data_IF_183602714224
#
_entry.id   IF_183602714224
#
_cell.length_a   1.000
_cell.length_b   1.000
_cell.length_c   1.000
_cell.angle_alpha   90.00
_cell.angle_beta   90.00
_cell.angle_gamma   90.00
#
_symmetry.space_group_name_H-M   'P 1'
#
loop_
_entity.id
_entity.type
_entity.pdbx_description
1 polymer ?
#
# COMPACT_ATOMS: atom_id res chain seq x y z
N UNK A 1 -29.50 -11.42 4.03
CA UNK A 1 -28.24 -10.72 4.55
C UNK A 1 -27.22 -11.19 3.94
N UNK A 2 -26.37 -10.34 3.27
CA UNK A 2 -24.94 -10.66 2.60
C UNK A 2 -24.79 -9.80 3.92
N UNK A 3 -23.91 -10.60 4.55
CA UNK A 3 -22.83 -10.19 5.79
C UNK A 3 -21.54 -10.58 5.03
N UNK A 4 -20.78 -9.98 4.29
CA UNK A 4 -19.69 -9.91 4.09
C UNK A 4 -18.54 -11.66 4.30
N UNK A 5 -19.00 -11.94 2.76
CA UNK A 5 -18.20 -12.51 2.23
C UNK A 5 -16.96 -11.92 1.71
N UNK A 6 -16.26 -11.95 2.52
CA UNK A 6 -14.67 -11.64 2.33
C UNK A 6 -14.07 -12.71 1.29
N UNK A 7 -13.52 -12.24 0.34
CA UNK A 7 -13.35 -13.00 -0.88
C UNK A 7 -12.39 -14.31 -0.15
N UNK A 8 -12.13 -15.35 -0.48
CA UNK A 8 -11.69 -16.45 0.08
C UNK A 8 -10.79 -16.75 -1.27
N UNK A 9 -9.35 -16.48 -0.32
CA UNK A 9 -8.27 -16.37 -1.22
C UNK A 9 -7.89 -18.01 -0.98
N UNK A 10 -7.39 -18.91 -1.90
CA UNK A 10 -7.38 -19.98 -1.86
C UNK A 10 -5.64 -20.49 -1.86
N UNK A 11 -5.00 -21.48 -1.58
CA UNK A 11 -3.79 -21.90 -1.88
C UNK A 11 -3.51 -22.22 -3.65
N UNK A 12 -4.40 -22.31 -4.11
CA UNK A 12 -4.29 -22.50 -5.86
C UNK A 12 -4.18 -21.20 -6.52
N UNK A 13 -4.97 -20.26 -5.81
CA UNK A 13 -4.89 -19.07 -6.35
C UNK A 13 -3.46 -18.23 -5.82
N UNK A 14 -2.82 -18.82 -4.95
CA UNK A 14 -1.53 -18.47 -5.07
C UNK A 14 -0.62 -19.02 -5.36
N UNK A 15 -0.65 -20.10 -5.66
CA UNK A 15 0.13 -21.28 -6.46
C UNK A 15 -0.04 -20.77 -7.92
N UNK A 16 -0.70 -20.62 -8.87
CA UNK A 16 -0.77 -20.11 -9.99
C UNK A 16 -0.23 -18.45 -10.33
N UNK A 17 0.05 -17.57 -9.02
CA UNK A 17 0.97 -16.54 -8.85
C UNK A 17 2.59 -17.02 -8.70
N UNK A 18 2.79 -18.17 -7.68
CA UNK A 18 4.08 -18.33 -7.60
C UNK A 18 4.37 -19.87 -7.99
N UNK A 19 4.56 -20.43 -9.47
CA UNK A 19 4.94 -21.52 -9.79
C UNK A 19 6.07 -22.43 -8.70
N UNK A 20 6.97 -21.63 -8.51
CA UNK A 20 8.19 -21.78 -7.81
C UNK A 20 7.74 -22.12 -6.04
N UNK A 21 6.71 -22.03 -5.70
CA UNK A 21 6.26 -22.40 -4.33
C UNK A 21 7.05 -23.83 -3.82
N UNK A 22 7.36 -23.71 -2.51
CA UNK A 22 8.13 -24.82 -2.41
C UNK A 22 7.25 -26.42 -2.04
N UNK A 23 7.50 -27.14 -2.66
CA UNK A 23 6.50 -28.24 -1.81
C UNK A 23 6.55 -28.82 -0.60
N UNK A 24 5.15 -29.19 -0.33
CA UNK A 24 5.32 -29.35 1.11
C UNK A 24 4.39 -27.95 2.25
N UNK A 25 4.49 -26.95 1.62
CA UNK A 25 4.15 -25.58 2.37
C UNK A 25 2.65 -25.02 2.06
N UNK A 26 2.04 -25.69 0.97
CA UNK A 26 0.39 -25.39 1.52
C UNK A 26 0.02 -25.45 2.69
N UNK A 27 -0.10 -25.95 3.37
CA UNK A 27 -0.84 -25.57 4.73
C UNK A 27 -0.12 -24.58 5.82
N UNK A 28 1.11 -23.93 6.02
CA UNK A 28 1.60 -22.93 6.13
C UNK A 28 0.97 -21.94 5.55
N UNK A 29 1.43 -21.97 4.34
CA UNK A 29 0.56 -20.99 3.25
C UNK A 29 -0.94 -20.55 3.39
N UNK A 30 -1.82 -21.27 3.63
CA UNK A 30 -2.93 -21.44 3.49
C UNK A 30 -3.21 -20.85 5.14
N UNK A 31 -2.92 -21.00 5.97
CA UNK A 31 -2.37 -20.37 7.38
C UNK A 31 -2.04 -18.94 7.25
N UNK A 32 -0.97 -18.62 6.68
CA UNK A 32 -0.98 -16.96 5.72
C UNK A 32 -1.88 -16.54 5.37
N UNK A 33 -2.60 -17.14 4.51
CA UNK A 33 -3.97 -16.29 3.57
C UNK A 33 -4.99 -16.00 4.47
N UNK A 34 -4.86 -16.64 5.36
CA UNK A 34 -6.19 -16.31 6.34
C UNK A 34 -5.58 -14.78 7.20
N UNK A 35 -4.72 -15.37 7.60
CA UNK A 35 -3.84 -13.90 8.32
C UNK A 35 -3.93 -12.66 7.61
N UNK A 36 -3.33 -12.74 6.04
CA UNK A 36 -3.82 -11.47 5.07
C UNK A 36 -4.65 -11.39 4.83
N UNK A 37 -5.65 -12.15 4.99
CA UNK A 37 -7.11 -11.66 4.78
C UNK A 37 -7.39 -11.01 6.14
N UNK A 38 -7.33 -10.95 7.75
CA UNK A 38 -7.45 -10.40 8.67
C UNK A 38 -6.92 -9.26 8.18
N UNK A 39 -5.97 -8.80 8.50
CA UNK A 39 -4.95 -7.65 7.94
C UNK A 39 -5.82 -7.06 7.10
N UNK A 40 -5.95 -7.34 5.53
CA UNK A 40 -6.99 -6.78 4.76
C UNK A 40 -7.70 -5.62 5.18
N UNK A 41 -8.84 -7.03 6.01
CA UNK A 41 -9.86 -6.56 6.33
C UNK A 41 -10.05 -5.31 7.66
N UNK A 42 -8.97 -5.13 8.88
CA UNK A 42 -8.60 -4.44 9.59
C UNK A 42 -8.28 -3.09 8.60
N UNK A 43 -7.32 -3.18 8.13
CA UNK A 43 -6.65 -1.86 7.92
C UNK A 43 -7.02 -1.29 6.44
N UNK A 44 -8.48 -1.79 5.49
CA UNK A 44 -9.12 -1.36 4.91
C UNK A 44 -10.55 -1.81 4.94
N UNK A 45 -11.39 -1.06 5.69
CA UNK A 45 -12.33 -1.22 6.29
C UNK A 45 -14.00 -1.14 5.31
N UNK A 46 -13.30 -0.16 4.12
CA UNK A 46 -14.76 -0.30 2.43
C UNK A 46 -13.66 -1.62 1.45
N UNK A 47 -12.38 -2.68 2.15
CA UNK A 47 -12.67 -4.07 1.52
C UNK A 47 -13.89 -4.18 0.99
N UNK A 48 -15.44 -4.39 0.93
CA UNK A 48 -16.37 -4.41 0.34
C UNK A 48 -16.97 -3.83 -0.66
N UNK A 49 -15.96 -2.90 -1.37
CA UNK A 49 -16.04 -2.37 -2.19
C UNK A 49 -15.42 -2.45 -2.89
N UNK A 50 -14.24 -2.91 -2.85
CA UNK A 50 -13.09 -3.79 -3.99
C UNK A 50 -13.32 -5.17 -4.48
N UNK A 51 -13.11 -5.08 -5.42
CA UNK A 51 -12.88 -6.30 -6.69
C UNK A 51 -12.59 -7.26 -5.92
N UNK A 52 -12.93 -8.47 -5.71
CA UNK A 52 -12.33 -9.55 -5.30
C UNK A 52 -11.42 -10.23 -5.55
N UNK A 53 -10.95 -9.77 -6.79
CA UNK A 53 -9.15 -9.69 -7.77
C UNK A 53 -8.01 -8.90 -6.86
N UNK A 54 -8.39 -7.47 -6.41
CA UNK A 54 -7.70 -6.95 -5.72
C UNK A 54 -7.17 -7.06 -4.10
N UNK A 55 -8.03 -7.69 -3.64
CA UNK A 55 -8.02 -8.58 -2.62
C UNK A 55 -7.03 -9.77 -2.78
N UNK A 56 -7.53 -10.46 -3.21
CA UNK A 56 -6.56 -11.74 -3.82
C UNK A 56 -5.17 -11.35 -4.29
N UNK A 57 -4.93 -10.49 -5.24
CA UNK A 57 -3.91 -10.15 -5.68
C UNK A 57 -2.93 -9.60 -4.08
N UNK A 58 -3.38 -9.22 -3.22
CA UNK A 58 -2.90 -8.44 -2.26
C UNK A 58 -2.49 -9.76 -1.29
N UNK A 59 -3.59 -10.35 -0.91
CA UNK A 59 -3.43 -11.47 -0.20
C UNK A 59 -2.03 -12.24 -0.82
N UNK A 60 -2.02 -13.07 -2.18
CA UNK A 60 -0.82 -13.52 -2.42
C UNK A 60 0.30 -12.91 -2.50
N UNK A 61 0.62 -11.78 -2.54
CA UNK A 61 1.68 -10.88 -2.75
C UNK A 61 2.18 -10.80 -0.84
N UNK A 62 1.86 -10.27 0.11
CA UNK A 62 1.96 -10.66 1.06
C UNK A 62 2.10 -11.87 1.79
N UNK A 63 1.27 -13.33 1.58
CA UNK A 63 2.08 -14.31 1.79
C UNK A 63 3.24 -14.66 0.75
N UNK A 64 3.34 -14.60 -0.20
CA UNK A 64 4.56 -14.71 -1.29
C UNK A 64 5.73 -13.92 -0.33
N UNK A 65 5.88 -12.89 -0.26
CA UNK A 65 6.73 -12.36 0.49
C UNK A 65 6.80 -12.79 1.65
N UNK A 66 6.13 -13.01 2.53
CA UNK A 66 6.87 -13.53 3.82
C UNK A 66 7.01 -14.79 3.87
N UNK A 67 6.30 -15.74 2.71
CA UNK A 67 7.49 -17.12 3.02
C UNK A 67 8.66 -17.15 1.97
N UNK A 68 8.57 -16.66 1.03
CA UNK A 68 9.81 -16.25 0.37
C UNK A 68 11.26 -15.42 1.77
N UNK A 69 11.18 -14.80 2.79
CA UNK A 69 11.81 -14.23 3.60
C UNK A 69 12.27 -15.16 4.46
N UNK A 70 11.33 -16.27 4.98
CA UNK A 70 11.48 -17.31 5.94
C UNK A 70 12.22 -18.50 5.56
N UNK A 71 12.38 -18.32 3.89
CA UNK A 71 13.26 -19.53 3.97
C UNK A 71 14.94 -18.68 3.52
N UNK A 72 15.12 -17.69 3.88
CA UNK A 72 16.30 -16.95 4.14
C UNK A 72 16.67 -16.91 5.58
N UNK A 73 17.35 -17.25 6.44
CA UNK A 73 17.56 -17.57 7.43
C UNK A 73 16.87 -16.22 8.69
N UNK A 74 16.63 -16.92 9.53
CA UNK A 74 15.34 -16.47 10.28
C UNK A 74 16.19 -15.53 10.92
N UNK A 75 16.03 -14.28 11.22
CA UNK A 75 17.04 -12.68 11.77
C UNK A 75 17.77 -11.97 11.19
N UNK A 76 18.30 -13.00 9.77
CA UNK A 76 19.28 -11.93 8.78
C UNK A 76 18.40 -10.88 8.08
N UNK A 77 19.00 -9.69 8.41
CA UNK A 77 18.30 -8.20 7.83
C UNK A 77 19.53 -8.19 6.61
N UNK A 78 20.43 -8.67 6.20
CA UNK A 78 21.26 -8.65 5.09
C UNK A 78 22.12 -10.16 4.62
N UNK A 79 21.74 -10.60 3.70
CA UNK A 79 23.17 -11.31 3.23
C UNK A 79 24.30 -10.68 2.44
N UNK A 80 25.77 -11.48 2.75
CA UNK A 80 26.63 -10.92 1.98
C UNK A 80 26.71 -11.87 1.00
N UNK A 81 26.78 -12.00 0.26
CA UNK A 81 27.40 -13.40 -0.65
C UNK A 81 28.81 -12.49 -1.63
N UNK A 82 30.18 -12.86 -1.14
CA UNK A 82 31.22 -12.43 -2.12
C UNK A 82 31.32 -13.56 -2.66
N UNK A 83 31.70 -13.04 -3.97
CA UNK A 83 31.58 -14.59 -5.19
C UNK A 83 32.98 -13.11 -6.08
N UNK A 84 33.91 -13.66 -5.63
CA UNK A 84 35.35 -13.06 -6.56
C UNK A 84 35.46 -11.56 -6.24
N UNK A 85 35.68 -10.70 -7.12
CA UNK A 85 35.85 -9.08 -6.67
C UNK A 85 33.90 -8.14 -6.72
N UNK A 86 33.04 -9.30 -6.98
CA UNK A 86 31.90 -8.59 -6.84
C UNK A 86 31.00 -9.30 -5.50
N UNK A 87 30.90 -7.60 -4.75
CA UNK A 87 30.04 -8.09 -3.92
C UNK A 87 29.12 -7.43 -3.83
N UNK A 88 27.82 -8.32 -3.50
CA UNK A 88 26.26 -8.57 -3.84
C UNK A 88 25.63 -8.58 -2.69
N UNK A 89 25.23 -7.49 -2.10
CA UNK A 89 24.58 -7.10 -0.92
C UNK A 89 23.06 -6.90 -1.19
N UNK A 90 22.26 -8.05 -0.66
CA UNK A 90 20.91 -8.13 -0.60
C UNK A 90 20.43 -8.02 1.06
N UNK A 91 19.78 -6.74 0.63
CA UNK A 91 18.81 -5.88 2.16
C UNK A 91 17.55 -6.60 2.01
N UNK A 92 16.95 -7.64 3.03
CA UNK A 92 15.81 -7.96 3.48
C UNK A 92 15.03 -6.56 3.85
N UNK A 93 13.80 -5.75 3.05
CA UNK A 93 13.07 -5.63 4.11
C UNK A 93 11.79 -5.57 4.87
N UNK A 94 12.30 -7.07 5.18
CA UNK A 94 11.71 -8.29 6.13
C UNK A 94 11.96 -9.03 6.52
N UNK A 95 13.06 -8.80 7.43
CA UNK A 95 14.23 -9.94 7.71
C UNK A 95 13.15 -11.23 8.05
N UNK A 96 12.42 -11.10 9.34
CA UNK A 96 11.44 -11.94 9.88
C UNK A 96 10.07 -12.66 9.36
N UNK A 97 10.06 -12.15 7.74
CA UNK A 97 8.84 -12.85 7.00
C UNK A 97 7.40 -12.54 7.65
N UNK A 98 7.27 -11.58 8.32
CA UNK A 98 6.27 -10.84 8.77
C UNK A 98 5.14 -10.79 7.65
N UNK A 99 3.46 -10.48 8.29
CA UNK A 99 2.59 -10.43 7.12
C UNK A 99 2.76 -8.83 7.41
N UNK A 100 2.78 -7.57 6.19
CA UNK A 100 2.37 -6.58 6.27
C UNK A 100 1.84 -5.99 4.99
N UNK A 101 1.45 -4.72 4.71
CA UNK A 101 0.75 -4.27 3.43
C UNK A 101 2.31 -3.11 3.31
N UNK A 102 2.55 -3.23 2.08
CA UNK A 102 3.13 -2.25 1.10
C UNK A 102 2.17 -1.37 0.93
N UNK A 103 3.15 0.05 0.88
CA UNK A 103 2.09 1.11 -0.07
C UNK A 103 1.61 0.90 -1.17
N UNK A 104 1.87 0.67 -2.39
CA UNK A 104 1.83 -0.13 -3.10
C UNK A 104 0.20 -1.05 -2.99
N UNK A 105 0.03 -1.89 -2.37
CA UNK A 105 -0.79 -2.43 -1.53
C UNK A 105 -1.46 -1.66 -0.73
N UNK A 106 -1.15 -1.07 0.21
CA UNK A 106 -2.54 -0.23 0.74
C UNK A 106 -3.38 0.91 -0.52
N UNK A 107 -2.59 1.25 -1.71
CA UNK A 107 -2.77 2.48 -2.43
C UNK A 107 -3.75 1.26 -3.14
N UNK A 108 -3.49 -0.08 -3.32
CA UNK A 108 -4.61 -0.87 -3.93
C UNK A 108 -6.25 -1.09 -3.46
N UNK A 109 -6.07 -0.80 -2.22
CA UNK A 109 -7.06 -1.23 -1.34
C UNK A 109 -7.28 -0.22 -1.23
N UNK A 110 -7.54 1.34 -1.76
CA UNK A 110 -7.76 2.57 -1.82
C UNK A 110 -7.30 3.00 -0.13
N UNK A 111 -6.75 2.64 1.08
CA UNK A 111 -6.23 2.89 2.07
C UNK A 111 -5.13 4.17 1.84
N UNK A 112 -5.05 4.89 2.86
CA UNK A 112 -3.69 5.97 2.50
C UNK A 112 -3.69 6.75 1.39
N UNK A 113 -5.14 6.94 0.62
CA UNK A 113 -5.49 8.36 -0.09
C UNK A 113 -4.86 9.29 1.26
N UNK A 114 -4.18 10.04 2.01
CA UNK A 114 -4.08 11.57 2.01
C UNK A 114 -5.09 12.58 1.33
N UNK A 115 -6.29 12.75 1.39
CA UNK A 115 -6.96 13.82 1.18
C UNK A 115 -6.82 14.93 1.86
N UNK A 116 -5.68 15.82 1.62
CA UNK A 116 -5.42 17.02 2.05
C UNK A 116 -6.78 18.04 1.65
N UNK A 117 -7.25 17.99 3.13
CA UNK A 117 -8.66 18.70 3.39
C UNK A 117 -8.06 20.05 3.85
N UNK A 118 -8.24 20.98 2.73
CA UNK A 118 -8.25 21.82 3.66
C UNK A 118 -9.04 22.71 4.39
N UNK A 119 -8.84 22.65 5.69
CA UNK A 119 -9.97 23.36 6.79
C UNK A 119 -9.13 24.42 6.80
N UNK A 120 -10.47 25.68 6.08
CA UNK A 120 -10.39 26.99 5.95
C UNK A 120 -10.83 27.01 7.63
N UNK A 121 -9.68 27.51 8.77
CA UNK A 121 -9.80 27.74 9.89
C UNK A 121 -10.46 28.97 10.55
N UNK A 122 -10.56 29.97 8.92
CA UNK A 122 -10.87 31.26 9.20
C UNK A 122 -12.14 31.08 8.62
N UNK A 123 -13.62 31.14 9.08
CA UNK A 123 -14.75 31.85 8.02
C UNK A 123 -14.69 32.98 7.80
N UNK A 124 -14.54 33.35 6.53
CA UNK A 124 -14.61 34.77 6.05
C UNK A 124 -16.15 35.35 6.87
N UNK A 125 -15.15 36.71 7.50
CA UNK A 125 -15.93 36.96 8.28
C UNK A 125 -17.10 37.61 7.06
N UNK A 126 -18.80 37.07 7.53
CA UNK A 126 -19.69 37.33 6.27
C UNK A 126 -19.97 38.78 5.85
N UNK A 127 -19.09 39.21 4.87
CA UNK A 127 -19.82 40.40 3.28
C UNK A 127 -21.39 40.46 3.89
N UNK A 128 -21.77 41.57 4.55
CA UNK A 128 -23.01 41.79 4.59
C UNK A 128 -23.35 42.02 3.35
N UNK A 129 -24.33 41.99 3.07
CA UNK A 129 -24.98 42.03 1.87
C UNK A 129 -24.69 43.46 1.27
N UNK A 130 -24.22 44.27 0.14
CA UNK A 130 -24.19 45.29 0.29
C UNK A 130 -23.72 45.33 -1.53
N UNK A 131 -24.35 45.44 -2.50
CA UNK A 131 -24.25 46.57 -3.83
C UNK A 131 -22.67 46.01 -4.66
N UNK A 132 -23.56 45.95 -6.05
CA UNK A 132 -23.36 46.45 -7.12
C UNK A 132 -21.60 45.72 -7.28
N UNK A 133 -21.45 45.13 -8.11
CA UNK A 133 -20.22 44.57 -9.17
C UNK A 133 -19.53 46.19 -9.53
N UNK A 134 -18.16 45.29 -9.36
CA UNK A 134 -17.56 46.23 -9.88
C UNK A 134 -16.26 44.88 -10.21
N UNK A 135 -16.04 44.52 -10.81
CA UNK A 135 -14.60 43.35 -11.21
C UNK A 135 -13.28 43.31 -10.41
N UNK A 136 -13.10 42.74 -9.71
CA UNK A 136 -12.06 43.13 -9.02
C UNK A 136 -11.07 42.67 -10.36
N UNK A 137 -9.77 43.84 -10.79
CA UNK A 137 -8.95 43.62 -11.00
C UNK A 137 -7.91 42.98 -10.55
N UNK A 138 -7.83 41.45 -11.28
CA UNK A 138 -6.81 40.83 -10.84
C UNK A 138 -5.24 41.85 -11.40
N UNK A 139 -5.15 42.12 -10.13
CA UNK A 139 -3.22 42.42 -10.56
C UNK A 139 -2.50 41.24 -10.64
N UNK A 140 -2.01 40.97 -11.81
CA UNK A 140 -0.92 40.27 -12.48
C UNK A 140 -0.08 40.13 -11.52
N UNK A 141 0.35 38.91 -11.09
CA UNK A 141 1.79 39.36 -9.68
C UNK A 141 2.23 39.16 -10.94
N UNK A 142 3.23 40.11 -11.42
CA UNK A 142 4.40 40.42 -12.18
C UNK A 142 5.57 39.25 -11.30
N UNK A 143 5.89 38.19 -12.28
CA UNK A 143 6.93 37.67 -11.99
C UNK A 143 8.37 38.18 -11.19
N UNK A 144 8.85 37.72 -10.49
CA UNK A 144 10.01 38.67 -9.83
C UNK A 144 11.09 38.11 -10.83
N UNK A 145 11.42 39.06 -11.75
CA UNK A 145 12.32 39.02 -12.62
C UNK A 145 13.91 39.62 -12.00
N UNK A 146 14.35 38.15 -11.18
CA UNK A 146 15.90 38.59 -10.93
C UNK A 146 16.57 38.78 -12.19
N UNK A 147 16.93 40.43 -12.34
CA UNK A 147 18.04 40.89 -13.04
C UNK A 147 19.17 40.46 -12.03
N UNK A 148 20.02 39.62 -13.02
CA UNK A 148 21.45 39.53 -12.88
C UNK A 148 21.76 39.91 -13.89
N UNK A 149 22.82 40.73 -12.98
CA UNK A 149 24.03 41.86 -13.69
C UNK A 149 24.72 40.95 -13.14
#
# INVERSE_FOLDING_TARGET
MMMDDFPEVTVEALRARWPDMPPGSEEHARVLLEDAGVLIRAAAPGWFNLPAEAITIVACRMVKRAMAAGAFVEGASSLTQTAGPFNQQVSFANPNGDLYLSRAEKKLLGVGSQRATTIDLFPAPGCGMGGDGHGVAQTPVHGFTLGLD
#
